data_IF_178896501294
#
_entry.id   IF_178896501294
#
_cell.length_a   1.000
_cell.length_b   1.000
_cell.length_c   1.000
_cell.angle_alpha   90.00
_cell.angle_beta   90.00
_cell.angle_gamma   90.00
#
_symmetry.space_group_name_H-M   'P 1'
#
loop_
_entity.id
_entity.type
_entity.pdbx_description
1 polymer ?
#
# COMPACT_ATOMS: atom_id res chain seq x y z
N UNK A 1 48.37 -1.48 -59.79
CA UNK A 1 46.93 -0.19 -59.67
C UNK A 1 46.21 -0.57 -58.60
N UNK A 2 46.75 0.31 -56.98
CA UNK A 2 45.56 0.52 -55.66
C UNK A 2 44.76 -0.55 -55.46
N UNK A 3 44.79 -0.50 -54.12
CA UNK A 3 44.11 -0.13 -52.73
C UNK A 3 43.12 -0.59 -52.25
N UNK A 4 43.11 -1.14 -51.30
CA UNK A 4 42.20 -0.94 -50.09
C UNK A 4 40.61 -1.04 -50.14
N UNK A 5 40.06 -1.65 -49.14
CA UNK A 5 39.85 -1.30 -47.76
C UNK A 5 39.18 -2.01 -47.12
N UNK A 6 39.61 -2.70 -45.79
CA UNK A 6 39.34 -2.86 -44.53
C UNK A 6 38.07 -2.82 -43.60
N UNK A 7 37.49 -3.61 -42.58
CA UNK A 7 36.70 -3.56 -41.48
C UNK A 7 35.08 -2.84 -41.64
N UNK A 8 34.51 -4.12 -40.93
CA UNK A 8 33.37 -3.93 -39.85
C UNK A 8 32.03 -4.15 -40.23
N UNK A 9 31.71 -5.64 -39.54
CA UNK A 9 30.64 -5.68 -39.66
C UNK A 9 30.29 -6.99 -38.48
N UNK A 10 31.11 -7.07 -37.57
CA UNK A 10 31.10 -8.20 -36.64
C UNK A 10 30.86 -7.28 -34.78
N UNK A 11 29.98 -6.52 -34.77
CA UNK A 11 29.44 -5.69 -33.72
C UNK A 11 27.82 -5.69 -33.29
N UNK A 12 26.83 -6.18 -34.19
CA UNK A 12 25.53 -6.08 -34.27
C UNK A 12 25.00 -7.22 -33.44
N UNK A 13 25.59 -8.52 -33.04
CA UNK A 13 25.30 -9.64 -32.52
C UNK A 13 25.40 -9.70 -31.14
N UNK A 14 26.08 -8.55 -30.34
CA UNK A 14 25.87 -8.89 -29.16
C UNK A 14 25.20 -7.92 -28.43
N UNK A 15 24.86 -7.34 -29.16
CA UNK A 15 23.62 -6.16 -28.07
C UNK A 15 22.22 -7.02 -28.17
N UNK A 16 21.86 -7.63 -28.71
CA UNK A 16 20.30 -8.46 -28.89
C UNK A 16 20.44 -9.41 -27.50
N UNK A 17 21.20 -10.32 -27.15
CA UNK A 17 21.45 -10.98 -26.15
C UNK A 17 21.03 -10.69 -24.62
N UNK A 18 21.66 -9.80 -24.09
CA UNK A 18 21.66 -8.65 -23.21
C UNK A 18 20.00 -8.19 -22.76
N UNK A 19 18.71 -8.62 -23.68
CA UNK A 19 17.67 -7.62 -23.60
C UNK A 19 16.83 -9.04 -22.91
N UNK A 20 17.20 -11.00 -22.88
CA UNK A 20 16.01 -11.57 -22.70
C UNK A 20 15.49 -11.70 -20.86
N UNK A 21 16.50 -11.23 -19.59
CA UNK A 21 16.40 -11.38 -18.61
C UNK A 21 17.08 -10.37 -17.87
N UNK A 22 16.06 -9.34 -17.61
CA UNK A 22 16.29 -8.37 -16.70
C UNK A 22 15.35 -8.97 -15.40
N UNK A 23 16.18 -9.23 -14.43
CA UNK A 23 15.53 -9.90 -13.29
C UNK A 23 14.37 -9.23 -12.71
N UNK A 24 12.69 -9.07 -12.93
CA UNK A 24 12.05 -8.45 -12.49
C UNK A 24 11.92 -8.39 -11.01
N UNK A 25 11.84 -6.98 -10.39
CA UNK A 25 11.71 -6.92 -9.26
C UNK A 25 10.79 -7.55 -8.40
N UNK A 26 10.51 -7.96 -7.45
CA UNK A 26 9.09 -8.70 -7.17
C UNK A 26 7.99 -7.08 -6.83
N UNK A 27 6.53 -7.09 -7.10
CA UNK A 27 5.87 -6.92 -6.95
C UNK A 27 5.65 -6.16 -5.53
N UNK A 28 5.66 -4.50 -5.33
CA UNK A 28 5.05 -4.28 -3.94
C UNK A 28 4.17 -4.96 -3.43
N UNK A 29 4.41 -5.42 -1.62
CA UNK A 29 3.42 -5.75 -1.23
C UNK A 29 1.79 -4.79 -0.85
N UNK A 30 1.06 -4.94 -1.30
CA UNK A 30 -0.24 -4.12 -0.53
C UNK A 30 -0.95 -5.01 -0.05
N UNK A 31 -0.86 -4.38 1.29
CA UNK A 31 -1.78 -4.69 2.53
C UNK A 31 -3.29 -4.00 2.12
N UNK A 32 -3.76 -5.00 2.60
CA UNK A 32 -6.15 -5.19 2.33
C UNK A 32 -6.21 -5.15 3.75
N UNK A 33 -7.28 -4.18 4.09
CA UNK A 33 -8.31 -4.75 5.31
C UNK A 33 -9.44 -4.30 5.01
N UNK A 34 -10.34 -4.99 5.71
CA UNK A 34 -11.75 -4.43 5.59
C UNK A 34 -12.22 -3.83 7.01
N UNK A 35 -12.80 -2.67 7.48
CA UNK A 35 -13.55 -2.40 8.55
C UNK A 35 -15.32 -1.73 8.24
N UNK A 36 -15.95 -2.81 8.30
CA UNK A 36 -16.90 -2.53 8.11
C UNK A 36 -18.43 -3.16 9.56
N UNK A 37 -18.10 -2.12 10.14
CA UNK A 37 -18.90 -2.28 11.60
C UNK A 37 -18.77 -1.15 12.47
N UNK A 38 -19.51 -0.52 13.56
CA UNK A 38 -19.30 0.51 14.78
C UNK A 38 -17.80 0.32 15.69
N UNK A 39 -17.37 1.65 15.63
CA UNK A 39 -16.00 1.44 16.25
C UNK A 39 -16.28 1.50 17.89
N UNK A 40 -15.39 0.49 17.96
CA UNK A 40 -15.21 -0.27 19.35
C UNK A 40 -13.63 -1.10 19.62
N UNK A 41 -13.47 -1.36 21.47
CA UNK A 41 -12.30 -1.95 21.47
C UNK A 41 -11.83 -3.26 20.25
N UNK A 42 -12.90 -3.93 20.14
CA UNK A 42 -12.72 -5.05 19.67
C UNK A 42 -11.95 -5.09 17.80
N UNK A 43 -13.04 -3.59 17.09
CA UNK A 43 -12.25 -3.64 15.62
C UNK A 43 -11.29 -2.47 15.97
N UNK A 44 -10.86 -1.63 16.90
CA UNK A 44 -9.90 -0.81 17.54
C UNK A 44 -8.02 -1.79 17.51
N UNK A 45 -8.81 -3.19 18.16
CA UNK A 45 -7.77 -4.33 17.91
C UNK A 45 -7.45 -4.52 16.88
N UNK A 46 -8.64 -5.07 15.73
CA UNK A 46 -7.86 -5.29 14.39
C UNK A 46 -7.43 -4.21 14.17
N UNK A 47 -7.70 -2.92 14.01
CA UNK A 47 -6.85 -1.91 13.31
C UNK A 47 -5.24 -2.11 13.36
N UNK A 48 -5.40 -2.35 14.99
CA UNK A 48 -3.78 -2.56 15.55
C UNK A 48 -2.97 -3.82 14.95
N UNK A 49 -4.23 -4.36 15.04
CA UNK A 49 -3.43 -5.93 14.22
C UNK A 49 -2.59 -6.10 13.31
N UNK A 50 -3.55 -5.60 12.17
CA UNK A 50 -3.31 -5.30 10.50
C UNK A 50 -2.67 -4.48 10.12
N UNK A 51 -2.16 -3.19 11.24
CA UNK A 51 -0.77 -2.43 10.87
C UNK A 51 0.60 -2.79 11.01
N UNK A 52 0.33 -3.53 12.56
CA UNK A 52 1.55 -4.52 12.65
C UNK A 52 2.09 -5.54 11.55
N UNK A 53 0.88 -6.23 11.41
CA UNK A 53 0.92 -7.57 10.37
C UNK A 53 1.37 -6.98 8.57
N UNK A 54 1.00 -6.06 8.71
CA UNK A 54 1.52 -5.28 7.52
C UNK A 54 2.87 -4.48 7.46
N UNK A 55 3.14 -3.99 8.35
CA UNK A 55 4.64 -3.60 8.51
C UNK A 55 5.85 -4.82 8.95
N UNK A 56 5.37 -5.77 9.34
CA UNK A 56 6.19 -7.04 10.37
C UNK A 56 6.05 -7.67 8.24
N UNK A 57 5.15 -7.54 8.13
CA UNK A 57 5.24 -8.30 6.26
C UNK A 57 6.38 -7.16 5.04
N UNK A 58 6.49 -6.58 5.83
CA UNK A 58 7.50 -5.43 4.75
C UNK A 58 6.11 -4.98 3.82
N UNK A 59 4.99 -4.42 3.78
CA UNK A 59 3.98 -4.19 3.48
C UNK A 59 4.59 -2.75 2.52
N UNK A 60 4.29 -2.08 1.41
CA UNK A 60 4.83 -1.27 0.91
C UNK A 60 3.70 -0.03 0.89
N UNK A 61 2.48 -0.57 1.44
CA UNK A 61 0.72 0.27 1.85
C UNK A 61 -0.23 -0.97 2.49
N UNK A 62 -0.66 0.10 3.20
CA UNK A 62 -2.00 -0.51 4.21
C UNK A 62 -3.56 0.35 3.58
N UNK A 63 -3.87 -0.64 2.63
CA UNK A 63 -5.15 -0.25 2.36
C UNK A 63 -6.40 -0.61 3.03
N UNK A 64 -7.08 0.15 3.84
CA UNK A 64 -8.39 0.26 4.78
C UNK A 64 -9.88 0.49 4.40
N UNK A 65 -10.57 -0.52 3.49
CA UNK A 65 -11.56 -0.21 3.53
C UNK A 65 -12.66 0.09 4.84
N UNK A 66 -13.33 1.09 4.66
CA UNK A 66 -13.71 1.19 5.71
C UNK A 66 -15.66 1.75 5.35
N UNK A 67 -16.49 1.45 6.11
CA UNK A 67 -17.79 1.64 6.43
C UNK A 67 -18.20 2.01 8.11
N UNK A 68 -18.50 2.69 8.26
CA UNK A 68 -18.48 2.73 9.68
C UNK A 68 -19.44 3.98 10.12
N UNK A 69 -20.87 3.82 10.75
CA UNK A 69 -21.99 4.58 11.64
C UNK A 69 -21.27 5.80 12.71
N UNK A 70 -19.85 4.98 12.84
CA UNK A 70 -18.86 5.64 14.17
C UNK A 70 -19.35 4.82 15.35
N UNK A 71 -18.97 5.19 16.46
CA UNK A 71 -18.88 4.80 17.82
C UNK A 71 -18.26 5.43 18.60
N UNK A 72 -17.23 4.46 19.74
CA UNK A 72 -16.63 5.39 21.01
C UNK A 72 -15.56 6.19 20.82
N UNK A 73 -15.38 7.16 21.38
CA UNK A 73 -14.69 8.43 21.55
C UNK A 73 -12.93 7.66 21.54
N UNK A 74 -12.53 6.88 22.73
CA UNK A 74 -11.70 6.43 23.11
C UNK A 74 -10.92 5.70 22.03
N UNK A 75 -11.59 4.59 21.81
CA UNK A 75 -11.50 3.78 20.44
C UNK A 75 -11.03 4.29 19.32
N UNK A 76 -11.55 5.44 19.00
CA UNK A 76 -11.44 6.35 17.86
C UNK A 76 -9.83 6.80 18.05
N UNK A 77 -9.59 7.27 19.55
CA UNK A 77 -8.25 8.47 19.13
C UNK A 77 -7.53 7.24 19.76
N UNK A 78 -7.67 5.81 19.84
CA UNK A 78 -6.25 4.71 19.89
C UNK A 78 -6.38 4.93 18.25
N UNK A 79 -7.15 4.46 17.63
CA UNK A 79 -7.22 4.21 16.48
C UNK A 79 -6.43 5.57 15.52
N UNK A 80 -6.96 6.52 15.74
CA UNK A 80 -6.29 7.71 15.23
C UNK A 80 -4.52 7.64 15.37
N UNK A 81 -4.60 7.68 16.69
CA UNK A 81 -2.93 8.23 17.23
C UNK A 81 -1.78 6.79 16.72
N UNK A 82 -2.94 5.23 16.18
CA UNK A 82 -1.98 4.02 16.10
C UNK A 82 -1.65 4.68 14.35
N UNK A 83 -2.86 5.03 13.53
CA UNK A 83 -2.86 5.70 12.39
C UNK A 83 -1.63 6.96 12.01
N UNK A 84 -1.36 7.62 13.03
CA UNK A 84 -0.74 8.67 12.77
C UNK A 84 0.83 8.18 13.09
N UNK A 85 0.91 6.97 13.82
CA UNK A 85 2.31 6.92 14.33
C UNK A 85 2.96 5.19 13.48
N UNK A 86 1.92 5.08 11.80
CA UNK A 86 2.41 3.98 11.46
C UNK A 86 4.01 3.61 11.04
N UNK A 87 4.07 2.85 10.78
CA UNK A 87 5.74 3.13 9.89
C UNK A 87 5.27 2.36 9.02
N UNK A 88 4.06 2.37 7.71
CA UNK A 88 3.91 2.51 6.91
C UNK A 88 2.84 2.75 6.10
N UNK A 89 2.92 3.64 5.22
CA UNK A 89 1.44 4.96 5.11
C UNK A 89 0.35 3.70 4.86
N UNK A 90 -0.60 4.74 5.08
CA UNK A 90 -2.11 4.01 5.09
C UNK A 90 -2.79 5.08 4.48
N UNK A 91 -4.13 4.16 3.50
CA UNK A 91 -4.73 4.70 2.47
C UNK A 91 -6.47 4.17 3.42
N UNK A 92 -7.68 5.08 3.91
CA UNK A 92 -8.51 4.70 4.28
C UNK A 92 -9.69 4.88 3.06
N UNK A 93 -9.94 4.18 2.21
CA UNK A 93 -11.16 3.93 1.42
C UNK A 93 -12.13 4.05 1.86
N UNK A 94 -13.33 4.66 1.86
CA UNK A 94 -14.51 4.54 2.13
C UNK A 94 -15.29 4.12 0.82
N UNK A 95 -15.49 3.02 0.61
CA UNK A 95 -16.58 2.38 -0.08
C UNK A 95 -16.90 0.69 0.04
N UNK A 96 -17.59 0.40 -1.12
CA UNK A 96 -18.08 1.14 -2.28
C UNK A 96 -19.24 2.27 -2.28
N UNK A 97 -19.69 2.44 -3.14
CA UNK A 97 -21.11 3.67 -3.20
C UNK A 97 -21.68 3.26 -2.00
N UNK A 98 -22.26 4.10 -1.31
CA UNK A 98 -23.24 3.79 0.22
C UNK A 98 -22.42 3.51 1.87
N UNK A 99 -21.21 3.15 1.09
CA UNK A 99 -20.33 2.81 2.45
C UNK A 99 -20.12 4.06 2.96
N UNK A 100 -20.30 4.62 4.29
CA UNK A 100 -20.11 5.91 5.26
C UNK A 100 -19.08 5.70 6.12
N UNK A 101 -18.00 6.95 6.24
CA UNK A 101 -17.27 7.48 7.75
C UNK A 101 -17.83 8.61 8.34
N UNK A 102 -19.05 8.19 9.05
CA UNK A 102 -19.76 8.86 10.01
C UNK A 102 -19.02 8.81 11.35
N UNK A 103 -19.19 10.42 12.18
CA UNK A 103 -18.96 10.20 13.30
C UNK A 103 -16.68 9.75 13.95
N UNK A 104 -17.02 9.19 14.44
CA UNK A 104 -15.63 8.46 14.27
C UNK A 104 -14.87 8.20 12.96
N UNK A 105 -15.50 7.59 11.95
CA UNK A 105 -15.23 7.22 10.98
C UNK A 105 -14.11 8.35 10.30
N UNK A 106 -14.92 9.85 10.52
CA UNK A 106 -14.00 10.70 9.82
C UNK A 106 -12.74 11.32 10.16
N UNK A 107 -12.88 10.81 11.36
CA UNK A 107 -11.50 11.25 12.05
C UNK A 107 -10.52 10.23 11.87
N UNK A 108 -10.90 8.95 12.06
CA UNK A 108 -9.99 7.68 11.45
C UNK A 108 -9.47 8.39 10.11
N UNK A 109 -10.15 8.80 9.17
CA UNK A 109 -10.04 8.98 7.26
C UNK A 109 -9.14 10.09 7.60
N UNK A 110 -9.40 11.12 8.34
CA UNK A 110 -8.51 12.61 8.45
C UNK A 110 -6.96 12.05 8.95
N UNK A 111 -6.45 11.10 9.82
CA UNK A 111 -5.63 10.55 9.95
C UNK A 111 -4.94 9.58 9.26
N UNK A 112 -5.31 9.07 7.86
CA UNK A 112 -4.83 8.87 6.67
C UNK A 112 -3.56 9.35 6.06
N UNK A 113 -2.88 8.97 5.66
CA UNK A 113 -1.98 9.45 4.50
C UNK A 113 -2.67 9.88 3.44
N UNK A 114 -3.79 9.01 2.80
CA UNK A 114 -4.83 9.06 2.08
C UNK A 114 -6.23 8.53 1.90
#
# INVERSE_FOLDING_TARGET
MRHRWTLGFFSLGLGMALALGQPQAPAPLIAYAELNSSINPITKDFLLRVINEAHRDNASLLVIRLDTPGGLLESTKDMVTAILNSPIPIVIWVGPGGARAASAGAFITMAADI
#
